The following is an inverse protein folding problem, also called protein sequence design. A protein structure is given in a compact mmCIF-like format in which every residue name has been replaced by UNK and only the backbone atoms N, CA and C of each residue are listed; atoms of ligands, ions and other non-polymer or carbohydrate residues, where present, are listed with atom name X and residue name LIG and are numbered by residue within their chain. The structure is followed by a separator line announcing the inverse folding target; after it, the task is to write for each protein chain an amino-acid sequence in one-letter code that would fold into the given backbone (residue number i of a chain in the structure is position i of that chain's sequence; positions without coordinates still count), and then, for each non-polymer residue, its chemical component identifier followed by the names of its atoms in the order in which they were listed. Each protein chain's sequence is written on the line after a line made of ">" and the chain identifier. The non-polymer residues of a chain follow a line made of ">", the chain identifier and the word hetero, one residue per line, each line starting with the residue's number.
data_IF_377424449602
#
_entry.id   IF_377424449602
#
_cell.length_a   1.000
_cell.length_b   1.000
_cell.length_c   1.000
_cell.angle_alpha   90.00
_cell.angle_beta   90.00
_cell.angle_gamma   90.00
#
_symmetry.space_group_name_H-M   'P 1'
#
loop_
_entity.id
_entity.type
_entity.pdbx_description
1 polymer ?
#
# COMPACT_ATOMS: atom_id res chain seq x y z
N UNK A 1 -53.45 -14.77 6.56
CA UNK A 1 -52.64 -13.80 7.04
C UNK A 1 -51.50 -12.97 6.58
N UNK A 2 -51.51 -12.07 6.17
CA UNK A 2 -50.03 -11.31 6.44
C UNK A 2 -48.88 -12.13 5.60
N UNK A 3 -48.90 -11.62 4.07
CA UNK A 3 -47.70 -11.63 3.16
C UNK A 3 -46.99 -10.50 4.06
N UNK A 4 -45.02 -10.67 4.87
CA UNK A 4 -44.64 -9.79 4.92
C UNK A 4 -43.16 -9.93 3.89
N UNK A 5 -43.00 -8.83 3.13
CA UNK A 5 -41.63 -8.05 2.37
C UNK A 5 -41.42 -7.35 3.00
N UNK A 6 -40.02 -7.41 3.69
CA UNK A 6 -39.08 -6.28 4.11
C UNK A 6 -38.44 -6.08 2.95
N UNK A 7 -38.97 -4.56 2.49
CA UNK A 7 -38.59 -3.54 1.58
C UNK A 7 -37.23 -3.11 2.04
N UNK A 8 -35.98 -3.36 2.07
CA UNK A 8 -34.53 -2.66 2.31
C UNK A 8 -34.58 -1.45 1.24
N UNK A 9 -34.81 -0.53 2.42
CA UNK A 9 -34.96 0.62 1.96
C UNK A 9 -33.28 1.03 1.58
N UNK A 10 -32.73 1.06 0.47
CA UNK A 10 -31.70 1.80 0.14
C UNK A 10 -31.86 3.27 -0.22
N UNK A 11 -32.32 3.95 1.30
CA UNK A 11 -32.19 5.58 0.76
C UNK A 11 -31.01 6.04 0.59
N UNK A 12 -30.62 6.32 -0.68
CA UNK A 12 -30.10 7.33 -1.21
C UNK A 12 -28.46 7.75 -0.45
N UNK A 13 -28.18 7.60 0.52
CA UNK A 13 -26.99 7.80 1.23
C UNK A 13 -25.27 7.51 0.26
N UNK A 14 -25.45 6.88 -0.37
CA UNK A 14 -24.47 5.93 -0.79
C UNK A 14 -23.72 7.03 -2.10
N UNK A 15 -23.80 8.63 -1.72
CA UNK A 15 -23.30 9.67 -2.13
C UNK A 15 -21.81 9.34 -1.91
N UNK A 16 -21.24 8.29 -1.12
CA UNK A 16 -19.63 8.65 -0.83
C UNK A 16 -18.79 7.54 -1.60
N UNK A 17 -19.76 7.37 -2.73
CA UNK A 17 -18.80 6.64 -3.60
C UNK A 17 -18.92 7.70 -5.08
N UNK A 18 -18.87 8.82 -4.58
CA UNK A 18 -19.11 9.75 -5.69
C UNK A 18 -17.31 9.81 -6.47
N UNK A 19 -17.37 8.91 -7.55
CA UNK A 19 -16.06 8.91 -7.97
C UNK A 19 -15.85 9.68 -8.65
N UNK A 20 -15.12 11.24 -8.10
CA UNK A 20 -15.00 12.69 -8.91
C UNK A 20 -13.42 12.36 -9.75
N UNK A 21 -14.00 12.11 -11.46
CA UNK A 21 -13.63 12.24 -12.49
C UNK A 21 -12.79 13.41 -12.61
N UNK A 22 -11.37 13.09 -12.85
CA UNK A 22 -10.20 13.80 -13.20
C UNK A 22 -9.81 14.67 -11.73
N UNK A 23 -8.89 13.98 -11.23
CA UNK A 23 -8.31 14.71 -9.86
C UNK A 23 -6.33 14.33 -10.73
N UNK A 24 -6.47 15.28 -11.85
CA UNK A 24 -5.18 15.52 -12.39
C UNK A 24 -4.25 15.50 -11.17
N UNK A 25 -3.36 14.51 -11.13
CA UNK A 25 -2.29 13.95 -10.07
C UNK A 25 -1.32 14.86 -9.67
N UNK A 26 -1.58 15.69 -8.38
CA UNK A 26 -1.00 16.57 -8.14
C UNK A 26 0.68 15.85 -7.97
N UNK A 27 1.65 16.42 -8.69
CA UNK A 27 2.93 16.00 -8.50
C UNK A 27 3.31 15.89 -6.38
N UNK A 28 3.71 14.87 -5.78
CA UNK A 28 4.01 14.71 -5.15
C UNK A 28 5.19 15.44 -4.95
N UNK A 29 5.88 16.19 -3.56
CA UNK A 29 7.12 16.55 -2.99
C UNK A 29 7.83 16.19 -2.98
N UNK A 30 8.04 14.62 -3.11
CA UNK A 30 9.57 14.02 -3.08
C UNK A 30 10.24 13.58 -1.51
N UNK A 31 9.43 14.06 -0.40
CA UNK A 31 10.34 14.56 0.56
C UNK A 31 9.90 13.73 1.33
N UNK A 32 9.38 12.36 1.82
CA UNK A 32 9.21 11.40 2.17
C UNK A 32 10.28 10.47 2.21
N UNK A 33 11.27 9.37 3.11
CA UNK A 33 11.97 8.45 2.84
C UNK A 33 11.16 7.31 3.40
N UNK A 34 10.93 6.43 2.41
CA UNK A 34 9.73 5.61 2.51
C UNK A 34 10.51 4.50 2.91
N UNK A 35 9.97 3.40 3.32
CA UNK A 35 10.83 2.63 3.72
C UNK A 35 9.65 0.69 4.09
N UNK A 36 10.70 -0.15 4.26
CA UNK A 36 9.69 -1.38 4.37
C UNK A 36 10.21 -2.65 5.74
N UNK A 37 9.80 -3.52 6.08
CA UNK A 37 10.43 -4.24 7.40
C UNK A 37 10.39 -5.71 6.19
N UNK A 38 12.11 -5.87 6.10
CA UNK A 38 12.54 -7.28 5.84
C UNK A 38 11.79 -8.53 6.08
N UNK A 39 10.89 -8.24 7.38
CA UNK A 39 10.08 -9.49 8.13
C UNK A 39 8.56 -9.30 6.98
N UNK A 40 8.14 -8.37 6.26
CA UNK A 40 7.36 -8.59 5.50
C UNK A 40 7.80 -9.76 4.28
N UNK A 41 8.88 -9.52 3.75
CA UNK A 41 9.08 -9.79 2.54
C UNK A 41 10.60 -11.70 2.88
N UNK A 42 10.79 -12.14 4.09
CA UNK A 42 11.56 -13.50 4.35
C UNK A 42 11.62 -13.82 2.85
N UNK A 43 10.57 -14.30 2.49
CA UNK A 43 10.52 -15.48 1.10
C UNK A 43 11.06 -14.84 -0.31
N UNK A 44 10.89 -13.48 -0.20
CA UNK A 44 12.35 -12.88 -1.26
C UNK A 44 13.62 -12.42 -0.86
N UNK A 45 14.74 -12.62 -1.97
CA UNK A 45 16.31 -12.83 -1.47
C UNK A 45 16.51 -11.31 -1.55
N UNK A 46 17.42 -10.52 -0.30
CA UNK A 46 17.67 -9.34 -0.43
C UNK A 46 18.13 -8.55 -1.13
N UNK A 47 18.49 -9.02 -2.18
CA UNK A 47 19.03 -8.68 -3.50
C UNK A 47 18.00 -8.11 -4.37
N UNK A 48 17.40 -9.04 -4.91
CA UNK A 48 15.82 -8.92 -5.33
C UNK A 48 15.18 -7.46 -4.83
N UNK A 49 14.72 -7.68 -3.32
CA UNK A 49 14.18 -7.06 -2.62
C UNK A 49 14.72 -5.42 -2.81
N UNK A 50 16.07 -5.52 -2.63
CA UNK A 50 16.86 -4.27 -2.63
C UNK A 50 16.49 -3.42 -4.06
N UNK A 51 16.58 -4.47 -5.07
CA UNK A 51 16.39 -4.13 -6.28
C UNK A 51 14.97 -3.85 -6.91
N UNK A 52 14.26 -4.28 -6.79
CA UNK A 52 12.90 -3.77 -6.81
C UNK A 52 12.10 -2.63 -5.78
N UNK A 53 12.71 -2.43 -4.36
CA UNK A 53 12.45 -1.63 -3.54
C UNK A 53 12.76 -0.25 -4.03
N UNK A 54 13.81 0.07 -5.00
CA UNK A 54 14.52 1.49 -5.65
C UNK A 54 13.65 1.29 -6.83
N UNK A 55 13.31 0.72 -7.65
CA UNK A 55 12.13 1.05 -8.52
C UNK A 55 10.79 1.74 -8.48
N UNK A 56 10.69 1.35 -6.96
CA UNK A 56 9.21 1.84 -6.53
C UNK A 56 9.30 2.95 -5.71
N UNK A 57 10.24 3.27 -5.25
CA UNK A 57 10.79 4.36 -4.76
C UNK A 57 10.82 4.42 -3.15
N UNK A 58 11.30 3.26 -2.73
CA UNK A 58 12.02 3.12 -1.19
C UNK A 58 13.34 3.94 -0.82
N UNK A 59 13.70 4.36 0.16
CA UNK A 59 14.84 4.43 0.43
C UNK A 59 15.93 3.67 1.44
N UNK A 60 15.05 2.64 2.30
CA UNK A 60 15.76 1.76 2.74
C UNK A 60 14.57 0.47 3.07
N UNK A 61 15.51 -0.19 3.66
CA UNK A 61 14.57 -1.58 4.22
C UNK A 61 15.14 -1.95 6.01
N UNK A 62 14.29 -2.03 6.67
CA UNK A 62 14.01 -2.13 7.65
C UNK A 62 14.26 -2.95 8.40
N UNK A 63 14.90 -3.67 9.99
CA UNK A 63 14.93 -4.66 10.55
C UNK A 63 15.40 -6.04 9.40
N UNK A 64 16.43 -5.36 9.14
CA UNK A 64 17.56 -6.21 8.41
C UNK A 64 18.55 -6.52 9.94
N UNK A 65 18.59 -8.01 9.32
CA UNK A 65 19.34 -8.84 10.43
C UNK A 65 21.33 -8.97 10.36
N UNK A 66 22.23 -9.04 11.51
CA UNK A 66 23.02 -9.21 11.32
C UNK A 66 23.84 -10.24 9.98
N UNK A 67 23.16 -11.29 9.40
CA UNK A 67 23.64 -12.34 8.54
C UNK A 67 23.55 -11.94 7.29
N UNK A 68 22.72 -10.31 7.06
CA UNK A 68 22.60 -9.98 5.90
C UNK A 68 23.18 -8.61 5.60
N UNK A 69 23.47 -7.98 7.24
CA UNK A 69 24.60 -6.71 7.07
C UNK A 69 25.49 -7.05 5.97
N UNK A 70 26.42 -7.49 5.42
CA UNK A 70 27.23 -7.68 4.25
C UNK A 70 26.54 -7.03 3.10
N UNK A 71 25.51 -7.59 2.67
CA UNK A 71 24.64 -7.26 1.50
C UNK A 71 24.59 -5.89 1.12
N UNK A 72 24.47 -5.16 2.38
CA UNK A 72 23.88 -3.66 2.83
C UNK A 72 25.18 -2.51 3.02
N UNK A 73 26.42 -3.14 3.07
CA UNK A 73 27.74 -2.19 2.90
C UNK A 73 28.03 -1.71 1.95
#
# INVERSE_FOLDING_TARGET
>A
MIAGTTAIGVSSAFSALAIDEEKKEAALKGNINHSACRWCYADIPLDELCLQAKKIGLKGIDLVGPKEWETLK
#
